data_IF_675025546607
#
_entry.id   IF_675025546607
#
_cell.length_a   1.000
_cell.length_b   1.000
_cell.length_c   1.000
_cell.angle_alpha   90.00
_cell.angle_beta   90.00
_cell.angle_gamma   90.00
#
_symmetry.space_group_name_H-M   'P 1'
#
loop_
_entity.id
_entity.type
_entity.pdbx_description
1 polymer ?
#
# COMPACT_ATOMS: atom_id res chain seq x y z
N UNK A 1 -21.95 -4.71 -0.48
CA UNK A 1 -20.43 -5.48 0.47
C UNK A 1 -19.44 -5.46 -0.95
N UNK A 2 -18.23 -5.18 -0.42
CA UNK A 2 -16.74 -5.05 -1.07
C UNK A 2 -16.50 -6.74 -1.07
N UNK A 3 -16.45 -7.37 -2.64
CA UNK A 3 -15.97 -7.83 -3.26
C UNK A 3 -14.79 -8.72 -2.66
N UNK A 4 -13.88 -8.30 -1.90
CA UNK A 4 -12.83 -8.65 -1.61
C UNK A 4 -13.19 -8.83 -0.11
N UNK A 5 -13.44 -7.87 0.91
CA UNK A 5 -14.57 -8.41 1.67
C UNK A 5 -15.28 -9.64 2.14
N UNK A 6 -16.17 -10.55 0.92
CA UNK A 6 -16.78 -10.75 1.10
C UNK A 6 -15.58 -12.18 0.21
N UNK A 7 -14.76 -11.98 -0.40
CA UNK A 7 -13.90 -13.46 -0.57
C UNK A 7 -12.92 -14.03 0.61
N UNK A 8 -12.67 -12.35 1.33
CA UNK A 8 -12.10 -12.82 2.94
C UNK A 8 -13.04 -13.31 3.94
N UNK A 9 -14.63 -13.18 3.99
CA UNK A 9 -14.86 -13.92 4.77
C UNK A 9 -15.77 -15.32 4.79
N UNK A 10 -15.82 -15.48 3.56
CA UNK A 10 -16.50 -16.97 2.79
C UNK A 10 -15.66 -17.89 2.46
N UNK A 11 -14.19 -17.28 2.19
CA UNK A 11 -13.11 -18.00 1.33
C UNK A 11 -11.72 -18.10 2.24
N UNK A 12 -11.27 -17.10 2.52
CA UNK A 12 -9.89 -16.90 3.10
C UNK A 12 -10.02 -17.31 4.46
N UNK A 13 -10.47 -16.70 5.56
CA UNK A 13 -10.68 -17.58 6.83
C UNK A 13 -10.50 -18.54 7.06
N UNK A 14 -12.07 -19.42 7.03
CA UNK A 14 -11.78 -20.26 6.83
C UNK A 14 -10.72 -21.63 5.88
N UNK A 15 -9.87 -21.34 5.06
CA UNK A 15 -9.15 -21.98 4.71
C UNK A 15 -7.61 -21.50 5.60
N UNK A 16 -7.54 -20.41 6.07
CA UNK A 16 -6.10 -20.42 6.88
C UNK A 16 -6.75 -20.46 8.25
N UNK A 17 -7.80 -20.61 8.90
CA UNK A 17 -8.76 -21.03 10.05
C UNK A 17 -7.58 -23.02 10.19
N UNK A 18 -7.77 -24.08 8.95
CA UNK A 18 -8.29 -25.13 8.71
C UNK A 18 -6.27 -25.35 8.28
N UNK A 19 -5.60 -24.59 7.73
CA UNK A 19 -4.39 -24.96 7.30
C UNK A 19 -3.59 -24.28 9.09
N UNK A 20 -3.49 -23.08 9.71
CA UNK A 20 -2.84 -23.33 10.77
C UNK A 20 -3.40 -23.51 12.34
N UNK A 21 -4.86 -23.97 12.36
CA UNK A 21 -5.12 -25.10 13.23
C UNK A 21 -5.41 -24.27 14.19
N UNK A 22 -6.32 -23.04 13.77
CA UNK A 22 -5.95 -21.60 14.92
C UNK A 22 -7.27 -22.49 15.93
N UNK A 23 -7.22 -21.54 17.15
CA UNK A 23 -8.16 -22.40 18.36
C UNK A 23 -9.60 -21.48 18.34
N UNK A 24 -9.40 -20.28 18.34
CA UNK A 24 -10.22 -19.26 18.10
C UNK A 24 -10.61 -18.87 16.35
N UNK A 25 -11.52 -18.26 16.03
CA UNK A 25 -11.64 -17.62 14.91
C UNK A 25 -11.12 -16.05 14.97
N UNK A 26 -11.00 -15.42 16.45
CA UNK A 26 -9.89 -14.46 16.74
C UNK A 26 -8.72 -14.26 16.54
N UNK A 27 -7.63 -15.81 15.91
CA UNK A 27 -6.90 -15.61 16.10
C UNK A 27 -6.27 -15.73 14.31
N UNK A 28 -7.18 -15.48 13.66
CA UNK A 28 -7.26 -15.38 12.16
C UNK A 28 -6.33 -14.51 11.70
N UNK A 29 -5.83 -14.45 10.97
CA UNK A 29 -5.08 -13.00 10.51
C UNK A 29 -6.00 -12.32 9.69
N UNK A 30 -5.87 -10.56 9.75
CA UNK A 30 -6.89 -10.16 8.98
C UNK A 30 -6.06 -8.93 8.76
N UNK A 31 -6.75 -8.40 7.26
CA UNK A 31 -6.31 -7.21 7.64
C UNK A 31 -6.32 -5.52 8.38
N UNK A 32 -5.55 -5.08 9.02
CA UNK A 32 -5.51 -3.80 9.91
C UNK A 32 -5.58 -2.52 8.74
N UNK A 33 -4.36 -2.02 7.98
CA UNK A 33 -4.48 -0.73 7.51
C UNK A 33 -3.87 -1.03 6.38
N UNK A 34 -4.21 0.01 5.17
CA UNK A 34 -3.01 0.01 4.06
C UNK A 34 -2.41 1.18 4.15
N UNK A 35 -1.40 1.53 4.15
CA UNK A 35 -0.31 2.85 4.16
C UNK A 35 0.49 3.25 2.92
N UNK A 36 0.04 4.25 2.29
CA UNK A 36 0.70 4.78 1.05
C UNK A 36 0.76 6.05 1.25
N UNK A 37 2.36 6.09 1.05
CA UNK A 37 3.19 7.00 1.60
C UNK A 37 3.98 7.55 -0.27
N UNK A 38 4.49 8.67 -0.41
CA UNK A 38 5.19 9.15 -1.41
C UNK A 38 6.11 10.31 -0.69
N UNK A 39 7.07 9.76 -1.11
CA UNK A 39 8.76 10.62 -0.66
C UNK A 39 8.85 11.67 -1.75
N UNK A 40 8.67 13.20 -1.09
CA UNK A 40 9.14 14.26 -2.67
C UNK A 40 10.09 15.05 -1.87
N UNK A 41 11.57 14.70 -2.34
CA UNK A 41 12.27 15.45 -1.90
C UNK A 41 12.63 17.50 -2.03
N UNK A 42 11.68 17.21 -3.52
CA UNK A 42 11.65 18.12 -4.00
C UNK A 42 10.77 19.09 -3.73
N UNK A 43 9.74 18.91 -2.71
CA UNK A 43 8.68 19.32 -2.63
C UNK A 43 9.16 20.34 -0.93
N UNK A 44 10.37 20.06 -0.86
CA UNK A 44 11.06 21.06 0.18
C UNK A 44 10.82 22.70 0.29
N UNK A 45 11.09 22.88 -1.46
CA UNK A 45 11.18 24.30 -1.84
C UNK A 45 9.61 24.59 -2.94
N UNK A 46 8.86 23.55 -3.04
CA UNK A 46 8.24 23.71 -3.82
C UNK A 46 6.97 23.36 -3.66
N UNK A 47 6.15 24.41 -2.99
CA UNK A 47 4.52 24.07 -2.37
C UNK A 47 3.46 23.57 -3.69
N UNK A 48 3.74 23.54 -4.64
CA UNK A 48 3.35 22.99 -6.18
C UNK A 48 3.42 21.59 -6.03
N UNK A 49 4.61 21.13 -6.04
CA UNK A 49 4.96 20.04 -6.10
C UNK A 49 4.34 19.32 -5.16
N UNK A 50 4.39 19.27 -3.93
CA UNK A 50 3.35 18.99 -3.09
C UNK A 50 1.78 18.62 -2.88
N UNK A 51 1.26 20.03 -3.45
CA UNK A 51 0.07 19.81 -4.15
C UNK A 51 -0.84 19.15 -4.91
N UNK A 52 0.80 18.68 -6.01
CA UNK A 52 0.41 17.65 -7.28
C UNK A 52 0.24 16.22 -6.42
N UNK A 53 1.09 16.21 -5.83
CA UNK A 53 1.44 14.73 -5.24
C UNK A 53 0.33 14.44 -4.55
N UNK A 54 -0.03 15.11 -3.76
CA UNK A 54 -1.33 15.27 -2.63
C UNK A 54 -2.77 14.81 -3.53
N UNK A 55 -2.49 15.89 -4.68
CA UNK A 55 -4.05 15.40 -5.57
C UNK A 55 -4.03 14.04 -6.09
N UNK A 56 -2.81 13.68 -6.91
CA UNK A 56 -2.81 12.21 -7.40
C UNK A 56 -3.13 11.44 -6.32
N UNK A 57 -2.45 11.24 -4.87
CA UNK A 57 -2.92 9.95 -3.96
C UNK A 57 -3.86 10.08 -3.35
N UNK A 58 -4.75 11.57 -3.21
CA UNK A 58 -6.03 11.56 -3.40
C UNK A 58 -7.14 10.89 -4.31
N UNK A 59 -6.50 11.00 -5.26
CA UNK A 59 -7.67 10.27 -6.76
C UNK A 59 -6.86 9.06 -6.17
N UNK A 60 -5.51 8.44 -6.31
CA UNK A 60 -5.88 6.96 -6.30
C UNK A 60 -6.77 6.48 -5.23
N UNK A 61 -6.39 7.08 -4.03
CA UNK A 61 -6.77 6.89 -2.45
C UNK A 61 -8.83 6.94 -2.15
N UNK A 62 -8.99 7.77 -2.86
CA UNK A 62 -10.14 8.25 -2.81
C UNK A 62 -10.63 9.19 -1.55
N UNK A 63 -9.44 8.65 -0.62
CA UNK A 63 -9.74 9.58 0.70
C UNK A 63 -7.67 10.50 0.88
N UNK A 64 -8.38 12.02 1.21
CA UNK A 64 -7.76 13.06 1.71
C UNK A 64 -6.15 12.46 1.53
N UNK A 65 -5.04 12.90 1.25
CA UNK A 65 -3.76 12.76 1.79
C UNK A 65 -3.17 13.29 2.87
N UNK A 66 -2.71 13.58 3.60
CA UNK A 66 -1.73 14.07 4.53
C UNK A 66 -0.19 14.53 4.11
N UNK A 67 0.23 16.07 4.02
CA UNK A 67 1.32 15.93 3.68
C UNK A 67 2.61 16.31 5.33
N UNK A 68 3.64 15.56 5.21
CA UNK A 68 4.70 14.57 5.92
C UNK A 68 5.04 15.64 6.64
N UNK A 69 6.02 15.88 7.16
CA UNK A 69 6.67 17.20 7.98
C UNK A 69 8.08 16.43 8.61
N UNK A 70 9.07 17.27 8.21
CA UNK A 70 10.06 16.75 8.97
C UNK A 70 10.33 17.07 10.17
N UNK A 71 10.55 15.73 11.52
CA UNK A 71 10.82 15.94 12.71
C UNK A 71 12.00 16.49 13.25
N UNK A 72 12.74 16.61 12.78
CA UNK A 72 14.09 17.04 12.85
C UNK A 72 14.98 17.72 12.07
N UNK A 73 15.65 18.67 12.15
CA UNK A 73 16.48 19.00 11.18
C UNK A 73 18.12 18.68 10.49
N UNK A 74 18.36 18.35 9.37
CA UNK A 74 19.09 17.34 9.11
C UNK A 74 19.81 18.07 7.88
N UNK A 75 21.44 19.03 8.62
CA UNK A 75 21.96 19.78 7.57
C UNK A 75 22.28 19.15 6.00
N UNK A 76 22.84 17.49 6.57
CA UNK A 76 23.12 16.93 4.56
C UNK A 76 22.06 17.30 4.04
N UNK A 77 20.85 17.35 4.28
CA UNK A 77 19.84 16.60 3.54
C UNK A 77 19.16 18.17 3.29
N UNK A 78 19.98 19.09 3.69
CA UNK A 78 19.27 20.44 3.74
C UNK A 78 17.55 20.70 4.17
N UNK A 79 17.55 19.69 5.43
CA UNK A 79 16.38 19.41 5.96
C UNK A 79 16.23 21.09 7.08
N UNK A 80 15.30 21.37 6.99
CA UNK A 80 14.80 22.07 8.83
C UNK A 80 13.28 21.36 9.37
N UNK A 81 13.64 21.48 10.47
CA UNK A 81 12.47 20.92 10.99
C UNK A 81 10.75 21.57 10.88
N UNK A 82 9.93 20.62 10.74
CA UNK A 82 8.28 21.49 9.90
C UNK A 82 8.15 21.62 8.52
N UNK A 83 9.63 21.16 7.54
CA UNK A 83 9.31 21.35 6.14
C UNK A 83 8.76 19.96 5.63
N UNK A 84 8.27 20.26 4.58
CA UNK A 84 7.62 18.89 4.10
C UNK A 84 8.58 17.99 3.41
N UNK A 85 8.15 17.25 3.75
CA UNK A 85 8.89 15.37 2.75
C UNK A 85 8.27 14.42 1.77
N UNK A 86 7.16 14.47 1.96
CA UNK A 86 6.69 13.62 1.37
C UNK A 86 4.86 14.09 1.94
N UNK A 87 4.23 12.98 1.35
CA UNK A 87 2.57 12.82 1.24
C UNK A 87 2.60 10.97 2.16
N UNK A 88 1.64 11.19 2.46
CA UNK A 88 0.49 9.73 3.42
C UNK A 88 -0.54 9.45 3.06
N UNK A 89 -1.37 8.37 2.75
CA UNK A 89 -2.68 8.27 3.34
C UNK A 89 -2.44 6.92 3.83
N UNK A 90 -3.66 6.98 5.15
CA UNK A 90 -3.76 5.49 5.64
C UNK A 90 -5.03 5.09 5.70
N UNK A 91 -5.44 3.78 4.91
CA UNK A 91 -7.11 2.98 4.05
C UNK A 91 -6.72 2.32 5.34
N UNK A 92 -8.28 2.29 6.12
CA UNK A 92 -8.99 1.13 6.51
C UNK A 92 -10.36 1.24 6.35
N UNK A 93 -10.99 0.20 6.67
CA UNK A 93 -12.55 -0.87 6.28
C UNK A 93 -12.32 -0.74 4.80
N UNK A 94 -13.84 0.32 4.70
CA UNK A 94 -14.36 -0.32 3.34
C UNK A 94 -13.18 0.17 1.81
N UNK A 95 -12.38 1.19 2.34
CA UNK A 95 -11.54 2.07 1.54
C UNK A 95 -10.34 1.41 1.32
N UNK A 96 -9.96 0.13 2.05
CA UNK A 96 -8.72 -0.41 2.28
C UNK A 96 -8.99 -1.89 1.25
N UNK A 97 -10.15 -2.54 1.45
CA UNK A 97 -10.65 -3.46 0.35
C UNK A 97 -10.90 -3.14 -0.91
N UNK A 98 -11.54 -2.20 -0.83
CA UNK A 98 -11.41 -1.36 -2.52
C UNK A 98 -10.12 -1.27 -3.03
N UNK A 99 -9.27 -0.52 -2.40
CA UNK A 99 -7.75 0.25 -3.05
C UNK A 99 -7.01 -1.50 -2.85
N UNK A 100 -7.39 -2.51 -2.40
CA UNK A 100 -6.29 -3.41 -2.35
C UNK A 100 -6.99 -4.50 -3.36
N UNK A 101 -8.34 -4.44 -4.11
CA UNK A 101 -8.92 -4.52 -5.12
C UNK A 101 -8.48 -4.59 -6.32
N UNK A 102 -8.24 -2.94 -6.32
CA UNK A 102 -7.75 -2.23 -7.54
C UNK A 102 -6.24 -2.44 -8.00
N UNK A 103 -5.37 -2.54 -6.92
CA UNK A 103 -3.83 -2.69 -6.73
C UNK A 103 -3.78 -3.63 -7.26
N UNK A 104 -4.51 -5.01 -6.37
CA UNK A 104 -4.25 -6.54 -7.33
C UNK A 104 -4.43 -6.66 -8.89
N UNK A 105 -5.58 -6.51 -8.87
CA UNK A 105 -6.73 -6.80 -10.16
C UNK A 105 -6.42 -5.85 -11.34
N UNK A 106 -6.37 -4.94 -10.64
CA UNK A 106 -6.02 -3.35 -12.06
C UNK A 106 -4.73 -2.63 -12.25
N UNK A 107 -3.80 -2.61 -10.84
CA UNK A 107 -2.66 -1.72 -11.05
C UNK A 107 -1.34 -2.69 -11.38
N UNK A 108 -1.31 -3.43 -10.71
CA UNK A 108 -0.33 -3.85 -10.17
C UNK A 108 -0.12 -5.30 -12.10
N UNK A 109 -1.09 -5.64 -12.89
CA UNK A 109 -1.18 -5.87 -14.14
C UNK A 109 -0.73 -5.01 -15.25
N UNK A 110 -0.80 -3.42 -14.95
CA UNK A 110 -0.43 -2.56 -16.01
C UNK A 110 1.60 -2.13 -15.55
N UNK A 111 1.79 -2.97 -14.60
CA UNK A 111 3.25 -2.29 -14.49
C UNK A 111 3.77 -3.14 -15.56
N UNK A 112 4.72 -1.89 -16.03
CA UNK A 112 5.65 -2.92 -17.37
C UNK A 112 6.80 -3.92 -17.12
N UNK A 113 6.91 -4.88 -17.44
CA UNK A 113 7.55 -6.07 -17.34
C UNK A 113 7.32 -6.86 -16.00
N UNK A 114 5.68 -6.72 -15.87
CA UNK A 114 5.11 -7.67 -14.51
C UNK A 114 5.49 -9.32 -14.59
N UNK A 115 6.31 -9.70 -13.25
CA UNK A 115 6.57 -10.91 -13.06
C UNK A 115 6.06 -11.29 -12.13
N UNK A 116 5.02 -10.73 -11.63
CA UNK A 116 5.41 -10.54 -9.87
C UNK A 116 5.42 -9.88 -8.63
N UNK A 117 5.03 -10.20 -7.36
CA UNK A 117 5.84 -9.33 -6.37
C UNK A 117 6.36 -10.25 -5.70
N UNK A 118 7.59 -9.56 -4.86
CA UNK A 118 8.45 -10.65 -4.50
C UNK A 118 7.64 -11.30 -2.89
N UNK A 119 7.84 -12.32 -2.64
CA UNK A 119 7.10 -13.34 -1.55
C UNK A 119 8.36 -13.25 -0.20
N UNK A 120 9.38 -12.31 -0.37
CA UNK A 120 10.04 -12.01 0.85
C UNK A 120 10.29 -10.41 1.54
N UNK A 121 8.91 -9.83 1.10
CA UNK A 121 9.00 -8.61 1.20
C UNK A 121 8.37 -7.98 2.84
N UNK A 122 8.35 -8.81 3.66
CA UNK A 122 8.11 -9.31 4.81
C UNK A 122 8.84 -8.37 5.86
N UNK A 123 7.88 -7.87 7.44
CA UNK A 123 9.02 -7.43 8.15
C UNK A 123 9.44 -8.09 9.34
N UNK A 124 8.98 -9.41 9.22
CA UNK A 124 9.16 -10.28 10.72
C UNK A 124 8.00 -10.78 11.58
N UNK A 125 7.25 -9.88 11.13
CA UNK A 125 5.97 -9.53 12.10
C UNK A 125 4.48 -9.71 11.11
N UNK A 126 4.62 -10.26 9.70
CA UNK A 126 3.33 -10.71 8.93
C UNK A 126 3.05 -9.04 8.56
N UNK A 127 3.75 -7.79 8.18
CA UNK A 127 3.45 -6.52 7.28
C UNK A 127 3.98 -6.86 6.14
N UNK A 128 3.64 -6.53 4.82
CA UNK A 128 3.94 -6.92 3.58
C UNK A 128 4.17 -5.45 2.92
N UNK A 129 5.76 -4.93 2.85
CA UNK A 129 5.93 -3.87 1.97
C UNK A 129 5.83 -4.13 0.34
N UNK A 130 5.58 -2.80 -0.58
CA UNK A 130 5.66 -2.65 -1.72
C UNK A 130 5.84 -1.60 -2.01
N UNK A 131 7.04 -1.41 -3.13
CA UNK A 131 7.72 -0.48 -4.24
C UNK A 131 6.85 -0.11 -5.35
N UNK A 132 6.48 1.08 -5.54
CA UNK A 132 5.77 0.96 -6.79
C UNK A 132 6.08 2.15 -7.65
N UNK A 133 7.01 2.09 -8.97
CA UNK A 133 7.83 2.82 -9.22
C UNK A 133 7.02 4.14 -10.43
N UNK A 134 6.00 3.76 -10.59
CA UNK A 134 5.81 4.73 -11.40
C UNK A 134 3.48 4.87 -10.55
N UNK A 135 3.48 6.08 -10.62
CA UNK A 135 2.02 6.48 -10.29
C UNK A 135 0.91 5.73 -11.81
N UNK A 136 1.36 6.26 -12.83
CA UNK A 136 0.67 5.80 -14.00
C UNK A 136 -0.15 4.46 -14.42
N UNK A 137 0.59 3.45 -13.28
CA UNK A 137 -0.05 2.15 -13.32
C UNK A 137 -1.73 2.22 -12.76
N UNK A 138 -1.80 3.37 -11.75
CA UNK A 138 -3.56 3.18 -11.78
C UNK A 138 -4.40 4.33 -12.41
N UNK A 139 -5.38 3.70 -12.70
CA UNK A 139 -5.87 4.06 -14.17
C UNK A 139 -6.82 5.66 -14.16
N UNK A 140 -6.98 5.90 -12.52
CA UNK A 140 -7.35 7.51 -12.02
C UNK A 140 -6.29 8.55 -12.44
N UNK A 141 -5.12 8.18 -12.62
CA UNK A 141 -4.52 9.13 -13.01
C UNK A 141 -4.05 9.35 -14.59
N UNK A 142 -4.29 10.36 -14.54
CA UNK A 142 -4.61 10.90 -16.57
C UNK A 142 -2.83 11.11 -16.58
N UNK A 143 -2.46 11.02 -17.98
CA UNK A 143 -0.85 11.04 -17.86
C UNK A 143 -0.79 12.34 -18.06
N UNK A 144 -1.37 13.40 -19.12
CA UNK A 144 -1.39 14.20 -19.64
C UNK A 144 -1.49 15.61 -18.47
N UNK A 145 -1.92 15.40 -17.36
CA UNK A 145 -1.78 16.26 -15.70
C UNK A 145 -0.82 15.91 -14.71
N UNK A 146 -0.08 15.25 -15.11
CA UNK A 146 1.23 14.41 -14.23
C UNK A 146 2.77 15.41 -14.44
N UNK A 147 2.59 16.38 -13.42
CA UNK A 147 4.12 17.37 -13.38
C UNK A 147 5.45 15.97 -13.75
N UNK A 148 5.27 15.15 -12.83
CA UNK A 148 6.69 14.05 -12.84
C UNK A 148 6.36 12.48 -12.49
N UNK A 149 6.86 11.81 -13.27
CA UNK A 149 6.59 10.45 -12.26
C UNK A 149 7.33 10.35 -11.12
N UNK A 150 6.40 9.77 -10.41
CA UNK A 150 6.62 9.24 -8.82
C UNK A 150 6.11 7.58 -8.82
N UNK A 151 7.48 7.44 -7.78
CA UNK A 151 7.42 6.40 -7.35
C UNK A 151 6.27 6.49 -5.65
N UNK A 152 6.07 5.20 -5.49
CA UNK A 152 5.05 4.83 -3.55
C UNK A 152 5.22 3.66 -3.41
N UNK A 153 5.06 3.75 -1.93
CA UNK A 153 5.47 2.74 -1.39
C UNK A 153 4.24 2.35 -0.65
N UNK A 154 4.01 1.37 -0.80
CA UNK A 154 2.54 0.04 -0.24
C UNK A 154 3.07 -0.61 1.03
N UNK A 155 2.72 -0.09 2.47
CA UNK A 155 2.39 -0.87 3.44
C UNK A 155 1.19 -1.65 3.69
N UNK A 156 1.39 -2.93 3.58
CA UNK A 156 -0.14 -3.72 3.75
C UNK A 156 0.32 -4.40 5.28
N UNK A 157 -0.56 -3.65 6.45
CA UNK A 157 -0.50 -4.14 7.91
C UNK A 157 -1.27 -5.12 8.17
N UNK A 158 -1.16 -5.93 8.67
CA UNK A 158 -1.85 -7.14 8.93
C UNK A 158 -1.92 -7.44 10.17
N UNK A 159 -2.54 -8.48 11.27
CA UNK A 159 -2.79 -8.98 12.34
C UNK A 159 -1.74 -10.39 12.64
N UNK A 160 -1.53 -11.25 11.64
CA UNK A 160 -0.38 -11.67 11.62
C UNK A 160 0.59 -11.66 12.42
N UNK A 161 0.79 -12.77 13.22
CA UNK A 161 2.15 -13.07 13.88
C UNK A 161 3.22 -13.43 13.73
N UNK A 162 3.20 -14.02 12.56
CA UNK A 162 4.10 -14.41 11.39
C UNK A 162 4.29 -14.57 10.18
N UNK A 163 5.55 -14.16 9.24
CA UNK A 163 5.21 -13.88 7.84
C UNK A 163 4.57 -14.76 7.44
N UNK A 164 4.67 -16.06 7.59
CA UNK A 164 3.84 -17.38 6.84
C UNK A 164 2.19 -17.01 6.76
N UNK A 165 1.98 -16.72 7.73
CA UNK A 165 0.52 -15.99 8.03
C UNK A 165 0.12 -15.26 6.90
N UNK A 166 0.69 -14.04 7.02
CA UNK A 166 0.78 -12.69 6.23
C UNK A 166 0.79 -13.40 4.62
N UNK A 167 1.62 -14.02 4.47
CA UNK A 167 2.00 -14.63 2.85
C UNK A 167 1.15 -15.16 2.58
N UNK A 168 0.05 -16.22 3.28
CA UNK A 168 -1.07 -17.51 2.89
C UNK A 168 -1.96 -16.36 2.75
N UNK A 169 -2.00 -15.37 4.14
CA UNK A 169 -3.29 -14.16 3.68
C UNK A 169 -3.36 -13.69 2.59
N UNK A 170 -2.32 -12.92 2.14
CA UNK A 170 -2.03 -12.24 0.81
C UNK A 170 -2.33 -13.18 -0.20
N UNK A 171 -1.87 -14.46 -0.80
CA UNK A 171 -1.88 -15.24 -1.67
C UNK A 171 -2.91 -15.48 -1.44
N UNK A 172 -3.68 -16.00 -0.53
CA UNK A 172 -5.64 -16.51 -0.89
C UNK A 172 -6.55 -14.94 -1.30
N UNK A 173 -6.09 -14.03 -1.20
CA UNK A 173 -6.58 -12.76 -1.60
C UNK A 173 -6.53 -12.47 -2.79
N UNK A 174 -5.56 -13.43 -3.30
CA UNK A 174 -5.10 -13.21 -4.87
C UNK A 174 -3.96 -12.18 -5.45
N UNK A 175 -2.76 -12.11 -3.96
CA UNK A 175 -1.84 -11.19 -4.36
C UNK A 175 -0.64 -12.19 -5.38
N UNK A 176 -0.35 -11.28 -6.41
CA UNK A 176 0.58 -12.00 -7.25
C UNK A 176 2.08 -11.87 -7.28
N UNK A 177 2.42 -13.18 -6.58
CA UNK A 177 3.92 -13.48 -5.96
C UNK A 177 4.19 -13.98 -6.79
N UNK A 178 5.65 -13.79 -7.24
CA UNK A 178 6.90 -14.89 -7.63
C UNK A 178 6.21 -15.98 -7.40
N UNK A 179 6.69 -16.97 -8.42
CA UNK A 179 6.38 -18.59 -7.92
C UNK A 179 7.86 -18.60 -8.80
N UNK A 180 8.83 -19.36 -7.64
CA UNK A 180 10.32 -19.10 -7.64
C UNK A 180 10.21 -20.64 -8.68
#
# INVERSE_FOLDING_TARGET
MNRMKEMYNNEVAPALMQKFQYKSVMQIPRLDKIVVSVGCGDCKDNAKALDAVNKDITAITGQKAVATVAKKSVANFKLREGMHVGVKVTLRHDRMWEFLDRLFNVALPRVRDFRGISADAFDGRGNYSLGVREQIIFPEIEYDKIEKLRGMNIAICTTAQTDEEARELLRLMGAPFVTA
#
